data_IF_557216256496
#
_entry.id   IF_557216256496
#
_cell.length_a   1.000
_cell.length_b   1.000
_cell.length_c   1.000
_cell.angle_alpha   90.00
_cell.angle_beta   90.00
_cell.angle_gamma   90.00
#
_symmetry.space_group_name_H-M   'P 1'
#
loop_
_entity.id
_entity.type
_entity.pdbx_description
1 polymer ?
#
# COMPACT_ATOMS: atom_id res chain seq x y z
N UNK A 1 -50.27 -8.93 50.83
CA UNK A 1 -48.89 -8.98 50.06
C UNK A 1 -48.24 -9.95 50.23
N UNK A 2 -48.02 -11.06 49.05
CA UNK A 2 -47.26 -12.01 48.93
C UNK A 2 -45.62 -11.82 48.74
N UNK A 3 -44.75 -11.91 49.78
CA UNK A 3 -43.52 -11.69 49.27
C UNK A 3 -43.11 -13.53 48.60
N UNK A 4 -42.55 -13.62 47.73
CA UNK A 4 -42.28 -14.64 46.37
C UNK A 4 -41.07 -15.01 46.68
N UNK A 5 -39.41 -15.69 47.55
CA UNK A 5 -38.62 -15.99 47.66
C UNK A 5 -37.81 -16.68 46.77
N UNK A 6 -37.00 -15.95 45.59
CA UNK A 6 -36.33 -17.01 44.79
C UNK A 6 -35.64 -18.04 45.44
N UNK A 7 -35.22 -19.39 44.59
CA UNK A 7 -34.46 -19.74 44.83
C UNK A 7 -32.76 -19.20 44.66
N UNK A 8 -31.60 -18.87 45.03
CA UNK A 8 -30.22 -19.10 44.47
C UNK A 8 -30.14 -20.34 44.40
N UNK A 9 -30.01 -20.80 42.73
CA UNK A 9 -28.91 -21.56 42.18
C UNK A 9 -27.31 -21.71 42.29
N UNK A 10 -26.57 -23.19 42.92
CA UNK A 10 -25.10 -22.80 43.24
C UNK A 10 -24.77 -23.44 41.98
N UNK A 11 -23.76 -22.79 40.81
CA UNK A 11 -23.64 -23.84 39.92
C UNK A 11 -21.85 -23.83 40.32
N UNK A 12 -22.21 -25.44 40.90
CA UNK A 12 -20.60 -26.07 41.02
C UNK A 12 -20.04 -26.60 39.81
N UNK A 13 -18.48 -25.57 39.30
CA UNK A 13 -18.36 -26.17 37.88
C UNK A 13 -17.45 -27.55 38.44
N UNK A 14 -16.86 -28.42 37.94
CA UNK A 14 -15.82 -29.35 37.78
C UNK A 14 -14.31 -28.72 37.38
N UNK A 15 -13.30 -29.41 37.93
CA UNK A 15 -12.08 -28.77 37.61
C UNK A 15 -12.21 -30.11 36.25
N UNK A 16 -12.05 -29.57 35.37
CA UNK A 16 -11.76 -30.19 33.79
C UNK A 16 -12.22 -29.73 32.44
N UNK A 17 -12.84 -29.18 32.47
CA UNK A 17 -13.25 -28.43 31.30
C UNK A 17 -12.13 -27.15 30.61
N UNK A 18 -11.13 -26.91 30.67
CA UNK A 18 -9.76 -26.39 30.49
C UNK A 18 -9.58 -26.97 28.98
N UNK A 19 -10.32 -26.53 27.66
CA UNK A 19 -9.31 -26.70 26.54
C UNK A 19 -8.47 -27.77 25.87
N UNK A 20 -9.26 -28.76 25.44
CA UNK A 20 -8.85 -30.06 24.59
C UNK A 20 -8.16 -29.20 23.12
N UNK A 21 -6.99 -29.19 23.36
CA UNK A 21 -6.32 -28.72 22.12
C UNK A 21 -6.00 -30.35 21.49
N UNK A 22 -6.75 -30.53 20.50
CA UNK A 22 -6.20 -31.44 19.44
C UNK A 22 -5.43 -31.24 18.13
N UNK A 23 -4.13 -32.14 18.65
CA UNK A 23 -3.28 -31.71 17.61
C UNK A 23 -3.72 -31.88 15.91
N UNK A 24 -3.30 -31.35 15.25
CA UNK A 24 -3.79 -31.45 13.98
C UNK A 24 -3.39 -32.31 12.87
N UNK A 25 -3.29 -33.17 12.55
CA UNK A 25 -2.79 -33.64 11.42
C UNK A 25 -1.78 -33.60 10.42
N UNK A 26 -0.91 -33.87 10.21
CA UNK A 26 -0.05 -32.86 9.31
C UNK A 26 -0.56 -32.91 7.66
N UNK A 27 -0.87 -32.03 7.23
CA UNK A 27 -1.39 -32.46 5.26
C UNK A 27 0.27 -32.62 4.76
N UNK A 28 -0.42 -33.67 3.98
CA UNK A 28 0.28 -34.09 2.84
C UNK A 28 1.44 -33.22 1.64
N UNK A 29 2.61 -32.94 1.83
CA UNK A 29 3.62 -32.34 0.57
C UNK A 29 2.23 -31.46 0.07
N UNK A 30 2.73 -30.61 0.15
CA UNK A 30 2.67 -29.05 -0.77
C UNK A 30 3.84 -28.85 -1.66
N UNK A 31 2.61 -29.18 -2.94
CA UNK A 31 3.65 -28.75 -3.81
C UNK A 31 3.60 -27.78 -4.31
N UNK A 32 4.88 -27.47 -4.45
CA UNK A 32 5.13 -25.47 -5.23
C UNK A 32 4.86 -25.44 -6.43
N UNK A 33 3.55 -24.45 -6.40
CA UNK A 33 3.10 -24.28 -7.41
C UNK A 33 3.93 -23.07 -7.75
N UNK A 34 4.80 -22.70 -8.33
CA UNK A 34 5.31 -21.57 -9.39
C UNK A 34 4.47 -20.88 -10.03
N UNK A 35 4.30 -19.81 -9.46
CA UNK A 35 3.21 -19.21 -10.11
C UNK A 35 4.53 -17.91 -11.07
N UNK A 36 4.34 -18.40 -12.43
CA UNK A 36 5.46 -17.76 -13.14
C UNK A 36 4.90 -15.90 -13.64
N UNK A 37 4.78 -15.11 -12.90
CA UNK A 37 4.15 -14.25 -12.86
C UNK A 37 5.34 -13.13 -14.10
N UNK A 38 4.79 -13.12 -15.36
CA UNK A 38 5.38 -12.39 -15.93
C UNK A 38 5.23 -10.84 -15.35
N UNK A 39 5.71 -10.30 -15.26
CA UNK A 39 5.80 -9.04 -14.60
C UNK A 39 5.20 -8.31 -16.12
N UNK A 40 3.77 -7.10 -15.06
CA UNK A 40 2.78 -6.34 -16.25
C UNK A 40 3.45 -5.83 -17.01
N UNK A 41 3.68 -5.37 -18.26
CA UNK A 41 3.99 -4.72 -19.40
C UNK A 41 4.17 -3.47 -19.04
N UNK A 42 5.41 -2.35 -19.15
CA UNK A 42 5.43 -1.56 -18.84
C UNK A 42 4.57 -0.27 -19.31
N UNK A 43 3.65 0.60 -19.12
CA UNK A 43 2.82 1.06 -20.04
C UNK A 43 3.03 2.49 -20.93
N UNK A 44 3.11 2.98 -21.41
CA UNK A 44 3.75 3.86 -22.51
C UNK A 44 3.33 4.91 -22.37
N UNK A 45 3.39 6.28 -21.97
CA UNK A 45 3.07 7.38 -22.24
C UNK A 45 2.24 7.87 -22.87
N UNK A 46 1.97 7.28 -23.93
CA UNK A 46 1.07 7.20 -25.17
C UNK A 46 -0.47 6.62 -24.76
N UNK A 47 -0.68 5.89 -23.94
CA UNK A 47 -1.77 5.04 -23.15
C UNK A 47 -2.17 5.96 -21.98
N UNK A 48 -1.52 7.26 -21.70
CA UNK A 48 -2.41 7.90 -20.90
C UNK A 48 -3.29 8.38 -21.22
N UNK A 49 -4.84 8.33 -20.04
CA UNK A 49 -6.25 9.08 -20.18
C UNK A 49 -6.42 9.79 -18.42
N UNK A 50 -6.45 10.99 -19.37
CA UNK A 50 -7.25 12.18 -18.23
C UNK A 50 -8.65 12.12 -18.00
N UNK A 51 -8.70 12.71 -16.62
CA UNK A 51 -9.88 12.74 -16.27
C UNK A 51 -10.76 13.77 -17.29
N UNK A 52 -12.23 13.77 -17.41
CA UNK A 52 -12.78 14.86 -17.94
C UNK A 52 -12.45 16.40 -17.08
N UNK A 53 -12.45 16.16 -15.55
CA UNK A 53 -12.26 17.42 -14.64
C UNK A 53 -11.38 18.10 -15.16
N UNK A 54 -10.43 18.36 -15.85
CA UNK A 54 -9.05 18.47 -15.72
C UNK A 54 -8.44 19.42 -16.90
N UNK A 55 -7.73 19.58 -17.09
CA UNK A 55 -6.79 20.39 -18.07
C UNK A 55 -5.88 19.26 -18.81
N UNK A 56 -6.52 18.48 -20.10
CA UNK A 56 -5.73 17.61 -20.59
C UNK A 56 -4.29 17.74 -20.97
N UNK A 57 -3.99 18.80 -21.60
CA UNK A 57 -2.25 19.57 -21.81
C UNK A 57 -1.75 19.54 -20.80
N UNK A 58 -1.91 20.30 -19.96
CA UNK A 58 -1.07 20.21 -18.31
C UNK A 58 -1.01 19.20 -17.74
N UNK A 59 -2.43 17.99 -17.67
CA UNK A 59 -1.84 16.65 -16.95
C UNK A 59 -0.80 15.89 -17.78
N UNK A 60 -0.97 15.97 -18.78
CA UNK A 60 -0.21 14.80 -19.68
C UNK A 60 1.32 15.51 -19.84
N UNK A 61 1.61 16.68 -19.70
CA UNK A 61 2.66 17.23 -19.74
C UNK A 61 3.49 17.01 -18.42
N UNK A 62 2.79 17.15 -17.04
CA UNK A 62 2.87 16.93 -15.93
C UNK A 62 3.49 15.15 -15.64
N UNK A 63 2.92 14.22 -15.98
CA UNK A 63 2.56 12.75 -16.13
C UNK A 63 3.54 12.17 -16.67
N UNK A 64 3.84 12.86 -18.21
CA UNK A 64 5.07 12.47 -19.01
C UNK A 64 6.44 12.96 -18.38
N UNK A 65 6.54 14.02 -17.29
CA UNK A 65 7.72 14.33 -16.73
C UNK A 65 8.08 13.21 -15.37
N UNK A 66 7.17 13.16 -15.14
CA UNK A 66 7.27 11.60 -13.95
C UNK A 66 7.39 10.36 -14.45
N UNK A 67 6.68 10.24 -15.32
CA UNK A 67 7.41 9.15 -16.32
C UNK A 67 8.84 8.80 -16.76
N UNK A 68 8.92 10.50 -17.70
CA UNK A 68 10.21 10.16 -18.09
C UNK A 68 11.42 10.39 -16.72
N UNK A 69 11.48 10.69 -15.69
CA UNK A 69 12.14 10.63 -14.39
C UNK A 69 12.51 9.20 -13.76
N UNK A 70 11.77 8.14 -14.47
CA UNK A 70 11.47 6.97 -14.59
C UNK A 70 11.00 6.42 -13.16
N UNK A 71 10.97 6.64 -12.23
CA UNK A 71 10.62 6.57 -10.96
C UNK A 71 8.88 6.23 -11.00
N UNK A 72 8.31 6.82 -11.30
CA UNK A 72 6.39 6.70 -11.73
C UNK A 72 6.32 5.69 -12.80
N UNK A 73 4.89 4.93 -12.75
CA UNK A 73 4.69 4.06 -14.12
C UNK A 73 3.31 4.42 -14.19
N UNK A 74 2.93 3.78 -15.03
CA UNK A 74 1.56 4.18 -15.14
C UNK A 74 0.32 2.83 -14.80
N UNK A 75 -0.53 3.19 -14.19
CA UNK A 75 -1.68 1.92 -13.35
C UNK A 75 -3.26 1.77 -14.66
N UNK A 76 -3.89 0.80 -14.03
CA UNK A 76 -5.26 0.98 -14.25
C UNK A 76 -5.15 1.43 -15.80
N UNK A 77 -4.59 0.99 -16.97
CA UNK A 77 -4.76 1.04 -18.33
C UNK A 77 -4.86 2.37 -18.52
N UNK A 78 -3.81 2.94 -17.88
CA UNK A 78 -3.33 4.56 -18.07
C UNK A 78 -4.02 5.77 -17.26
N UNK A 79 -5.07 4.99 -16.56
CA UNK A 79 -5.85 6.07 -15.68
C UNK A 79 -4.85 6.41 -14.13
N UNK A 80 -3.80 6.07 -13.93
CA UNK A 80 -3.39 6.34 -13.09
C UNK A 80 -1.59 6.27 -12.77
N UNK A 81 -1.09 6.52 -11.87
CA UNK A 81 0.19 6.68 -11.10
C UNK A 81 0.77 5.66 -10.03
N UNK A 82 1.37 5.08 -10.15
CA UNK A 82 1.98 4.56 -8.90
C UNK A 82 3.52 3.90 -9.25
N UNK A 83 4.61 4.08 -7.60
CA UNK A 83 5.58 4.41 -7.35
C UNK A 83 5.33 3.49 -6.01
N UNK A 84 6.89 3.22 -5.97
CA UNK A 84 7.32 2.31 -4.64
C UNK A 84 8.70 3.50 -3.96
N UNK A 85 7.99 3.78 -2.78
CA UNK A 85 9.01 4.63 -1.99
C UNK A 85 9.83 3.52 -1.18
N UNK A 86 11.36 3.10 -0.87
CA UNK A 86 11.87 3.11 0.16
C UNK A 86 13.06 3.75 0.97
N UNK A 87 13.01 3.60 2.71
CA UNK A 87 13.67 4.43 3.23
C UNK A 87 14.56 3.44 4.05
N UNK A 88 15.16 3.68 4.62
CA UNK A 88 16.10 3.14 5.83
C UNK A 88 15.60 2.74 7.04
N UNK A 89 14.48 3.12 7.34
CA UNK A 89 13.75 2.54 8.43
C UNK A 89 12.54 2.38 8.67
N UNK A 90 11.55 2.07 9.07
CA UNK A 90 10.06 1.80 9.32
C UNK A 90 9.56 3.48 9.94
N UNK A 91 10.29 4.02 10.96
CA UNK A 91 10.23 5.39 11.48
C UNK A 91 10.66 6.36 10.13
N UNK A 92 11.74 6.15 9.44
CA UNK A 92 11.31 7.16 8.25
C UNK A 92 10.01 7.60 7.11
N UNK A 93 9.98 6.19 7.17
CA UNK A 93 9.23 5.70 6.22
C UNK A 93 7.83 6.23 6.81
N UNK A 94 7.24 5.70 7.65
CA UNK A 94 6.18 6.38 8.53
C UNK A 94 5.92 8.36 8.79
N UNK A 95 7.02 8.78 8.89
CA UNK A 95 7.24 9.92 8.84
C UNK A 95 6.94 10.42 6.86
N UNK A 96 7.22 10.27 6.31
CA UNK A 96 6.97 10.45 4.90
C UNK A 96 5.33 10.11 4.73
N UNK A 97 5.01 8.97 5.30
CA UNK A 97 3.86 8.37 5.31
C UNK A 97 2.56 9.90 6.13
N UNK A 98 2.82 10.32 6.83
CA UNK A 98 2.41 11.06 8.12
C UNK A 98 2.17 12.78 7.14
N UNK A 99 3.63 12.84 6.25
CA UNK A 99 3.21 14.63 5.62
C UNK A 99 2.50 14.28 4.69
N UNK A 100 2.76 12.64 3.53
CA UNK A 100 1.50 12.38 2.68
C UNK A 100 0.01 12.45 3.29
N UNK A 101 -0.09 12.01 3.75
CA UNK A 101 -1.41 11.89 4.53
C UNK A 101 -2.36 13.12 5.18
N UNK A 102 -1.05 14.57 5.42
CA UNK A 102 -1.14 15.78 6.03
C UNK A 102 -1.95 16.68 4.46
N UNK A 103 -0.98 15.91 3.18
CA UNK A 103 -1.49 16.68 2.35
C UNK A 103 -2.41 16.05 1.28
N UNK A 104 -2.78 14.93 1.84
CA UNK A 104 -3.98 14.12 0.74
C UNK A 104 -5.22 15.02 1.67
N UNK A 105 -5.19 15.90 2.87
CA UNK A 105 -6.08 16.28 3.59
C UNK A 105 -6.39 17.67 3.13
N UNK A 106 -5.25 18.21 2.70
CA UNK A 106 -5.40 19.63 2.11
C UNK A 106 -5.56 19.56 0.66
N UNK A 107 -5.86 18.67 -0.54
CA UNK A 107 -6.08 18.13 -1.58
C UNK A 107 -7.59 17.73 -1.65
N UNK A 108 -8.09 17.67 -0.60
CA UNK A 108 -9.02 16.14 -0.78
C UNK A 108 -8.99 15.30 -1.42
N UNK A 109 -7.48 14.31 -1.55
CA UNK A 109 -7.30 13.85 -2.36
C UNK A 109 -6.83 12.88 -2.06
N UNK A 110 -7.26 11.09 -2.17
CA UNK A 110 -6.65 9.92 -1.09
C UNK A 110 -6.21 9.13 -1.84
N UNK A 111 -4.67 8.21 -1.63
CA UNK A 111 -4.26 7.46 -2.35
C UNK A 111 -4.92 6.24 -2.36
N UNK A 112 -4.56 5.45 -3.08
CA UNK A 112 -4.19 3.95 -2.91
C UNK A 112 -2.83 3.62 -2.41
N UNK A 113 -2.48 2.96 -0.76
CA UNK A 113 -1.36 2.44 -0.77
C UNK A 113 -0.92 1.27 -0.02
N UNK A 114 -0.04 1.22 0.12
CA UNK A 114 0.31 -0.29 0.54
C UNK A 114 1.76 -0.09 1.29
N UNK A 115 1.86 -0.64 3.00
CA UNK A 115 3.23 -0.91 3.89
C UNK A 115 3.68 -1.67 4.17
N UNK A 116 4.81 -1.83 3.52
CA UNK A 116 5.62 -2.97 4.34
C UNK A 116 6.77 -2.64 4.75
N UNK A 117 7.56 -2.17 6.19
CA UNK A 117 8.30 -2.27 6.97
C UNK A 117 9.06 -0.35 6.12
N UNK A 118 9.67 -0.79 5.25
CA UNK A 118 10.85 0.20 5.05
C UNK A 118 9.97 0.63 3.66
N UNK A 119 9.09 0.01 2.97
CA UNK A 119 8.81 0.17 1.66
C UNK A 119 7.13 0.41 1.72
N UNK A 120 6.68 1.75 0.53
CA UNK A 120 5.88 2.08 0.81
C UNK A 120 5.45 2.47 -0.97
N UNK A 121 4.24 1.50 -1.42
CA UNK A 121 3.74 1.35 -2.34
C UNK A 121 2.23 2.44 -2.60
N UNK A 122 2.82 3.36 -3.60
CA UNK A 122 1.57 4.66 -3.62
C UNK A 122 1.10 4.41 -5.29
N UNK A 123 -0.91 4.35 -5.32
CA UNK A 123 -1.29 4.90 -6.27
C UNK A 123 -1.86 5.60 -6.35
N UNK A 124 -2.02 7.06 -7.10
CA UNK A 124 -2.55 7.82 -7.38
C UNK A 124 -3.65 7.63 -8.57
N UNK A 125 -5.00 7.86 -8.83
CA UNK A 125 -5.99 7.87 -9.41
C UNK A 125 -7.26 8.84 -8.62
N UNK A 126 -8.19 9.28 -9.90
CA UNK A 126 -9.17 9.98 -10.14
C UNK A 126 -10.72 8.96 -10.31
N UNK A 127 -11.11 8.76 -9.05
CA UNK A 127 -12.35 7.61 -9.46
C UNK A 127 -13.63 8.33 -9.90
N UNK A 128 -13.78 9.62 -9.64
CA UNK A 128 -14.73 10.72 -10.55
C UNK A 128 -14.34 11.88 -10.94
N UNK A 129 -14.57 12.09 -12.41
CA UNK A 129 -14.43 11.44 -13.54
C UNK A 129 -13.65 10.81 -13.51
N UNK A 130 -13.56 9.23 -14.11
CA UNK A 130 -12.74 8.30 -13.94
C UNK A 130 -11.20 8.95 -15.24
N UNK A 131 -10.36 8.70 -14.44
CA UNK A 131 -8.86 9.14 -14.91
C UNK A 131 -8.14 9.57 -14.39
N UNK A 132 -6.57 10.14 -14.95
CA UNK A 132 -6.12 10.65 -14.59
C UNK A 132 -6.47 12.47 -14.46
N UNK A 133 -6.08 12.44 -13.18
CA UNK A 133 -6.37 13.93 -12.65
C UNK A 133 -5.37 15.41 -12.37
N UNK A 134 -5.21 16.41 -12.59
CA UNK A 134 -4.38 17.40 -11.78
C UNK A 134 -3.88 17.26 -10.64
N UNK A 135 -4.77 16.67 -9.79
CA UNK A 135 -4.90 15.94 -8.18
C UNK A 135 -3.57 14.61 -7.76
N UNK A 136 -3.76 13.93 -9.08
CA UNK A 136 -2.48 12.55 -9.07
C UNK A 136 -1.40 13.22 -9.62
N UNK A 137 -1.22 14.14 -10.42
CA UNK A 137 0.01 14.70 -10.81
C UNK A 137 0.59 15.38 -9.92
N UNK A 138 -0.25 15.99 -9.40
CA UNK A 138 0.28 17.10 -8.62
C UNK A 138 0.94 16.25 -6.58
N UNK A 139 -0.34 14.87 -6.16
CA UNK A 139 0.16 14.48 -5.22
C UNK A 139 1.16 13.22 -6.11
N UNK A 140 1.40 13.32 -6.93
CA UNK A 140 3.10 12.45 -7.22
C UNK A 140 4.30 13.33 -7.10
N UNK A 141 3.82 14.28 -7.37
CA UNK A 141 5.10 15.32 -7.22
C UNK A 141 5.63 15.91 -5.86
N UNK A 142 4.33 16.05 -5.04
CA UNK A 142 4.74 16.38 -3.81
C UNK A 142 5.21 14.62 -3.06
N UNK A 143 5.15 13.99 -3.26
CA UNK A 143 5.74 12.56 -3.02
C UNK A 143 7.08 12.31 -3.46
N UNK A 144 7.46 13.04 -4.34
CA UNK A 144 9.05 12.81 -4.33
C UNK A 144 9.71 13.94 -3.64
N UNK A 145 9.15 15.52 -3.98
CA UNK A 145 10.04 16.07 -2.76
C UNK A 145 9.81 16.00 -1.19
N UNK A 146 8.97 15.37 -0.62
CA UNK A 146 8.85 14.51 0.63
C UNK A 146 9.83 13.75 0.74
N UNK A 147 9.77 12.68 -0.24
CA UNK A 147 10.95 11.43 -0.09
C UNK A 147 12.07 11.62 -0.33
N UNK A 148 12.38 12.92 -1.17
CA UNK A 148 13.78 13.32 -1.04
C UNK A 148 14.25 13.96 -0.12
N UNK A 149 13.29 14.66 0.44
CA UNK A 149 13.49 15.53 2.38
C UNK A 149 13.79 14.02 2.82
N UNK A 150 13.06 13.40 3.14
CA UNK A 150 12.92 12.14 4.08
C UNK A 150 13.91 11.01 3.88
N UNK A 151 14.98 11.43 2.85
CA UNK A 151 16.46 10.41 2.66
C UNK A 151 15.83 9.10 1.99
N UNK A 152 15.39 8.81 0.35
CA UNK A 152 14.51 8.22 0.23
C UNK A 152 15.69 7.51 -0.57
N UNK A 153 15.82 5.68 0.26
CA UNK A 153 16.60 5.16 -0.99
C UNK A 153 16.26 5.03 -2.52
N UNK A 154 16.95 5.84 -3.39
CA UNK A 154 16.82 5.27 -4.94
C UNK A 154 17.02 4.25 -5.31
N UNK A 155 16.38 2.94 -5.29
CA UNK A 155 17.23 1.96 -5.44
C UNK A 155 17.30 2.09 -7.41
N UNK A 156 18.81 2.17 -7.80
CA UNK A 156 19.43 1.97 -8.84
C UNK A 156 19.22 -0.02 -8.82
N UNK A 157 18.24 0.39 -10.33
CA UNK A 157 18.40 -1.14 -10.83
C UNK A 157 17.83 -2.08 -10.18
N UNK A 158 16.90 -3.19 -10.80
CA UNK A 158 16.50 -4.48 -9.98
C UNK A 158 17.46 -4.91 -10.51
N UNK A 159 18.72 -5.60 -9.03
CA UNK A 159 19.61 -6.52 -9.16
C UNK A 159 19.57 -7.09 -7.71
N UNK A 160 18.87 -7.83 -7.44
CA UNK A 160 19.41 -8.96 -6.10
C UNK A 160 19.03 -8.57 -4.68
N UNK A 161 17.86 -9.09 -4.51
CA UNK A 161 17.58 -9.04 -2.98
C UNK A 161 17.82 -10.33 -2.73
N UNK A 162 19.07 -10.51 -2.17
CA UNK A 162 19.24 -11.16 -0.83
C UNK A 162 19.42 -10.37 0.30
N UNK A 163 17.71 -10.75 1.10
CA UNK A 163 17.34 -10.30 2.53
C UNK A 163 18.78 -10.55 2.99
N UNK A 164 18.60 -9.43 4.55
CA UNK A 164 19.73 -9.78 5.40
C UNK A 164 19.59 -10.25 6.09
N UNK A 165 20.23 -11.69 6.39
CA UNK A 165 19.89 -12.79 7.47
C UNK A 165 20.27 -12.25 8.71
N UNK A 166 18.98 -12.21 9.74
CA UNK A 166 19.15 -11.81 11.06
C UNK A 166 19.94 -12.28 11.68
N UNK A 167 20.99 -12.36 12.43
CA UNK A 167 21.68 -12.87 13.38
C UNK A 167 20.83 -13.93 14.46
N UNK A 168 20.88 -14.45 14.76
CA UNK A 168 20.36 -15.29 15.80
C UNK A 168 21.14 -15.34 16.64
N UNK A 169 20.66 -14.52 17.97
CA UNK A 169 21.23 -14.20 19.33
C UNK A 169 20.71 -15.69 20.16
#
# INVERSE_FOLDING_TARGET
MLSVSKPVVRMTLRPGDLYPWRPLSAPAGRRRRTFATTPPARLKSSELKVSSNSDASRVLAEATQLLDDGHWRLCDQGEGLEREFRFKTFKATWDFMNDVAAECKAQRHHPEWTNVFTRTHIKWTTHSPKGLSAKDTHMAQFCDDVATRRGELLSASQDGDAAPETPKV
#
